data_IF_134603878901
#
_entry.id   IF_134603878901
#
_cell.length_a   1.000
_cell.length_b   1.000
_cell.length_c   1.000
_cell.angle_alpha   90.00
_cell.angle_beta   90.00
_cell.angle_gamma   90.00
#
_symmetry.space_group_name_H-M   'P 1'
#
loop_
_entity.id
_entity.type
_entity.pdbx_description
1 polymer ?
#
# COMPACT_ATOMS: atom_id res chain seq x y z
N UNK A 1 -50.80 14.53 -6.35
CA UNK A 1 -50.16 13.95 -5.25
C UNK A 1 -49.02 13.22 -5.45
N UNK A 2 -48.44 13.85 -4.36
CA UNK A 2 -47.28 13.66 -3.76
C UNK A 2 -47.01 12.87 -2.75
N UNK A 3 -45.78 11.85 -3.11
CA UNK A 3 -45.47 11.26 -1.80
C UNK A 3 -44.40 11.82 -1.19
N UNK A 4 -44.53 11.48 0.43
CA UNK A 4 -43.53 12.04 1.02
C UNK A 4 -42.80 10.85 2.27
N UNK A 5 -41.97 10.64 1.33
CA UNK A 5 -41.03 9.41 1.79
C UNK A 5 -39.71 9.18 1.43
N UNK A 6 -38.79 10.76 1.14
CA UNK A 6 -36.98 10.73 1.31
C UNK A 6 -37.07 11.50 2.18
N UNK A 7 -36.27 11.31 3.10
CA UNK A 7 -35.46 12.04 3.81
C UNK A 7 -35.28 11.43 5.28
N UNK A 8 -35.10 10.14 5.30
CA UNK A 8 -34.82 9.51 6.67
C UNK A 8 -33.51 8.60 7.10
N UNK A 9 -32.38 9.42 6.95
CA UNK A 9 -31.18 9.18 6.90
C UNK A 9 -31.08 8.49 8.62
N UNK A 10 -31.01 6.85 8.09
CA UNK A 10 -31.09 6.12 9.37
C UNK A 10 -30.46 6.40 10.53
N UNK A 11 -30.27 6.12 11.80
CA UNK A 11 -29.61 6.85 12.80
C UNK A 11 -29.02 5.32 13.14
N UNK A 12 -29.13 4.17 12.72
CA UNK A 12 -28.80 3.04 12.85
C UNK A 12 -27.28 2.70 12.03
N UNK A 13 -27.24 3.21 10.80
CA UNK A 13 -26.27 2.72 9.88
C UNK A 13 -24.45 4.02 9.84
N UNK A 14 -24.58 4.75 11.00
CA UNK A 14 -23.57 5.86 11.11
C UNK A 14 -23.23 4.83 12.49
N UNK A 15 -23.79 4.39 13.29
CA UNK A 15 -22.83 3.31 14.43
C UNK A 15 -22.21 2.45 14.77
N UNK A 16 -22.64 1.61 13.02
CA UNK A 16 -22.12 0.27 12.68
C UNK A 16 -20.70 0.72 11.70
N UNK A 17 -20.55 2.33 11.59
CA UNK A 17 -19.43 2.60 10.87
C UNK A 17 -18.23 3.28 11.14
N UNK A 18 -18.56 3.46 12.84
CA UNK A 18 -17.34 3.87 13.48
C UNK A 18 -16.17 3.45 13.86
N UNK A 19 -14.96 3.96 13.65
CA UNK A 19 -14.05 3.06 14.22
C UNK A 19 -13.87 2.03 15.40
N UNK A 20 -12.69 1.32 15.64
CA UNK A 20 -12.59 0.40 16.84
C UNK A 20 -11.94 1.48 17.83
N UNK A 21 -11.39 2.49 17.70
CA UNK A 21 -11.07 3.20 18.37
C UNK A 21 -12.18 4.09 19.41
N UNK A 22 -13.08 4.11 18.27
CA UNK A 22 -14.49 5.12 18.96
C UNK A 22 -15.32 3.83 20.39
N UNK A 23 -14.55 2.56 20.77
CA UNK A 23 -15.12 1.79 21.01
C UNK A 23 -14.31 1.50 22.85
N UNK A 24 -13.50 2.40 22.73
CA UNK A 24 -12.42 2.64 24.07
C UNK A 24 -13.09 4.22 24.37
N UNK A 25 -13.73 4.63 23.80
CA UNK A 25 -14.70 6.22 24.12
C UNK A 25 -16.09 5.82 25.20
N UNK A 26 -16.07 6.58 25.79
CA UNK A 26 -17.83 6.38 26.51
C UNK A 26 -18.74 6.54 25.46
N UNK A 27 -19.59 5.86 25.65
CA UNK A 27 -21.18 6.02 24.91
C UNK A 27 -21.18 8.05 24.67
N UNK A 28 -21.18 8.64 25.74
CA UNK A 28 -21.08 9.96 25.98
C UNK A 28 -20.37 10.61 24.79
N UNK A 29 -19.07 10.08 24.91
CA UNK A 29 -17.96 11.31 23.84
C UNK A 29 -18.33 10.55 22.91
N UNK A 30 -18.29 9.11 22.54
CA UNK A 30 -18.45 8.95 20.88
C UNK A 30 -19.79 9.86 20.08
N UNK A 31 -20.98 9.78 21.21
CA UNK A 31 -22.21 10.64 21.00
C UNK A 31 -21.68 12.20 20.49
N UNK A 32 -21.10 12.58 21.63
CA UNK A 32 -20.42 14.19 21.61
C UNK A 32 -19.86 14.30 19.84
N UNK A 33 -18.80 13.30 19.62
CA UNK A 33 -17.94 13.62 18.76
C UNK A 33 -18.92 13.39 17.57
N UNK A 34 -19.85 12.48 17.24
CA UNK A 34 -20.79 12.24 15.96
C UNK A 34 -21.43 13.42 16.00
N UNK A 35 -22.21 13.97 17.37
CA UNK A 35 -22.81 15.58 17.08
C UNK A 35 -21.94 16.60 16.87
N UNK A 36 -20.63 16.57 17.23
CA UNK A 36 -20.32 17.69 16.81
C UNK A 36 -19.56 17.67 15.04
N UNK A 37 -19.31 16.42 14.80
CA UNK A 37 -19.04 16.21 13.02
C UNK A 37 -20.17 16.61 12.36
N UNK A 38 -21.56 16.28 13.24
CA UNK A 38 -23.14 16.36 12.36
C UNK A 38 -23.23 18.02 12.32
N UNK A 39 -22.84 18.83 13.67
CA UNK A 39 -22.77 20.08 13.57
C UNK A 39 -21.86 20.88 12.61
N UNK A 40 -20.89 20.28 12.59
CA UNK A 40 -19.91 21.04 11.62
C UNK A 40 -20.33 20.76 10.35
N UNK A 41 -20.83 19.27 10.03
CA UNK A 41 -21.03 18.99 8.12
C UNK A 41 -22.44 20.27 8.04
N UNK A 42 -23.29 19.99 9.36
CA UNK A 42 -24.28 20.91 9.35
C UNK A 42 -23.73 22.31 8.42
N UNK A 43 -23.08 22.83 9.31
CA UNK A 43 -22.71 24.22 9.08
C UNK A 43 -22.38 24.81 8.21
N UNK A 44 -20.92 23.92 7.93
CA UNK A 44 -21.09 23.57 5.83
C UNK A 44 -21.22 23.70 5.33
N UNK A 45 -22.47 22.51 5.16
CA UNK A 45 -23.55 22.46 4.26
C UNK A 45 -24.36 23.73 4.39
N UNK A 46 -25.09 24.30 5.34
CA UNK A 46 -25.30 25.37 5.89
C UNK A 46 -24.80 26.51 5.18
N UNK A 47 -23.56 26.86 5.44
CA UNK A 47 -22.76 27.88 4.77
C UNK A 47 -22.93 28.00 3.38
N UNK A 48 -23.04 26.69 2.43
CA UNK A 48 -22.86 26.59 1.32
C UNK A 48 -24.31 26.63 0.29
N UNK A 49 -25.35 26.69 0.96
CA UNK A 49 -26.80 26.73 0.97
C UNK A 49 -26.89 28.29 0.90
N UNK A 50 -26.78 28.70 1.99
CA UNK A 50 -26.67 30.14 2.47
C UNK A 50 -25.92 31.46 0.62
N UNK A 51 -24.82 30.65 0.42
CA UNK A 51 -24.29 31.47 -0.79
C UNK A 51 -24.81 31.18 -1.68
N UNK A 52 -25.76 30.03 -1.99
CA UNK A 52 -26.73 29.93 -3.28
C UNK A 52 -28.00 30.60 -3.00
N UNK A 53 -28.35 30.58 -2.18
CA UNK A 53 -29.58 31.25 -1.61
C UNK A 53 -29.31 33.09 -1.75
N UNK A 54 -28.00 33.77 -1.10
CA UNK A 54 -27.47 34.92 -1.71
C UNK A 54 -27.74 35.36 -2.61
N UNK A 55 -27.47 34.44 -4.36
CA UNK A 55 -27.92 34.96 -5.19
C UNK A 55 -28.67 35.58 -5.86
N UNK A 56 -28.22 35.98 -7.19
CA UNK A 56 -29.68 37.11 -7.81
C UNK A 56 -30.24 35.74 -8.26
N UNK A 57 -31.39 35.47 -9.16
CA UNK A 57 -32.08 34.42 -9.75
C UNK A 57 -31.64 34.31 -11.57
N UNK A 58 -30.46 35.75 -11.75
CA UNK A 58 -29.89 35.44 -12.99
C UNK A 58 -28.82 34.04 -12.53
N UNK A 59 -28.22 34.58 -12.04
CA UNK A 59 -26.89 34.07 -11.18
C UNK A 59 -27.23 32.38 -10.85
N UNK A 60 -28.12 32.34 -10.20
CA UNK A 60 -28.54 30.59 -10.00
C UNK A 60 -28.84 30.09 -11.28
N UNK A 61 -29.59 30.42 -11.88
CA UNK A 61 -29.65 29.75 -13.16
C UNK A 61 -28.40 29.59 -13.71
N UNK A 62 -27.73 30.18 -13.72
CA UNK A 62 -26.02 30.09 -14.48
C UNK A 62 -25.43 29.27 -13.50
N UNK A 63 -25.64 28.96 -12.27
CA UNK A 63 -24.79 28.03 -11.63
C UNK A 63 -25.58 26.38 -11.88
N UNK A 64 -26.87 26.76 -11.95
CA UNK A 64 -27.29 25.16 -12.44
C UNK A 64 -26.89 25.56 -14.15
N UNK A 65 -26.61 25.98 -15.09
CA UNK A 65 -26.02 25.18 -16.24
C UNK A 65 -24.99 25.12 -15.96
N UNK A 66 -23.75 25.41 -15.12
CA UNK A 66 -22.61 25.09 -14.82
C UNK A 66 -22.82 23.52 -13.99
N UNK A 67 -24.03 23.23 -12.96
CA UNK A 67 -23.90 22.12 -12.13
C UNK A 67 -24.05 20.84 -14.10
N UNK A 68 -24.94 21.23 -14.55
CA UNK A 68 -25.29 20.34 -15.72
C UNK A 68 -23.60 19.97 -16.37
N UNK A 69 -23.06 21.33 -17.03
CA UNK A 69 -21.90 21.24 -17.78
C UNK A 69 -20.98 19.95 -16.88
N UNK A 70 -20.91 19.90 -15.50
CA UNK A 70 -20.07 19.09 -15.09
C UNK A 70 -20.32 17.80 -14.63
N UNK A 71 -21.77 17.72 -14.35
CA UNK A 71 -22.09 15.97 -14.56
C UNK A 71 -22.03 15.99 -15.97
N UNK A 72 -21.86 16.41 -17.35
CA UNK A 72 -21.93 16.08 -18.32
C UNK A 72 -20.15 15.70 -18.72
N UNK A 73 -19.34 16.20 -17.86
CA UNK A 73 -17.76 16.04 -17.63
C UNK A 73 -17.68 15.02 -17.26
N UNK A 74 -18.05 14.40 -16.22
CA UNK A 74 -17.91 13.50 -14.86
C UNK A 74 -18.65 12.08 -15.85
N UNK A 75 -19.87 12.44 -16.58
CA UNK A 75 -20.40 11.46 -17.17
C UNK A 75 -19.43 10.61 -18.51
N UNK A 76 -18.15 11.75 -19.10
CA UNK A 76 -17.20 11.84 -19.84
C UNK A 76 -15.87 10.51 -19.50
N UNK A 77 -15.56 11.20 -18.36
CA UNK A 77 -14.87 10.88 -17.00
C UNK A 77 -14.74 9.18 -17.21
N UNK A 78 -15.92 8.94 -16.17
CA UNK A 78 -16.32 7.77 -16.57
C UNK A 78 -16.10 6.90 -17.39
N UNK A 79 -16.72 7.13 -18.88
CA UNK A 79 -16.27 6.24 -19.58
C UNK A 79 -14.91 6.62 -20.19
N UNK A 80 -13.96 7.47 -19.73
CA UNK A 80 -12.56 7.53 -19.93
C UNK A 80 -11.96 6.49 -18.74
N UNK A 81 -12.46 6.58 -17.89
CA UNK A 81 -12.15 5.40 -16.70
C UNK A 81 -12.26 3.88 -17.51
N UNK A 82 -13.55 3.47 -17.57
CA UNK A 82 -13.98 2.43 -18.35
C UNK A 82 -12.57 2.14 -19.13
N UNK A 83 -12.70 2.62 -20.31
CA UNK A 83 -11.50 2.81 -21.21
C UNK A 83 -10.43 2.24 -20.79
N UNK A 84 -9.72 3.15 -19.93
CA UNK A 84 -8.24 2.87 -19.21
C UNK A 84 -8.24 1.69 -18.92
N UNK A 85 -9.44 1.56 -18.08
CA UNK A 85 -9.25 -0.26 -17.05
C UNK A 85 -9.04 -1.26 -18.30
N UNK A 86 -9.70 -1.52 -19.29
CA UNK A 86 -10.27 -2.15 -20.41
C UNK A 86 -8.47 -1.72 -21.30
N UNK A 87 -7.75 -1.07 -21.31
CA UNK A 87 -6.53 -0.70 -22.01
C UNK A 87 -5.19 -1.74 -20.91
N UNK A 88 -5.27 -1.56 -19.79
CA UNK A 88 -4.74 -1.75 -18.75
C UNK A 88 -5.10 -3.15 -18.71
N UNK A 89 -5.94 -3.57 -18.53
CA UNK A 89 -6.32 -5.10 -18.66
C UNK A 89 -5.85 -5.83 -19.98
N UNK A 90 -5.77 -5.21 -20.78
CA UNK A 90 -4.96 -5.75 -22.09
C UNK A 90 -3.83 -5.70 -22.22
N UNK A 91 -3.16 -4.58 -21.92
CA UNK A 91 -1.86 -5.03 -21.76
C UNK A 91 -1.14 -5.59 -20.88
N UNK A 92 -1.69 -5.93 -19.92
CA UNK A 92 -1.31 -6.95 -18.74
C UNK A 92 -1.35 -8.07 -19.42
N UNK A 93 -2.34 -8.80 -19.90
CA UNK A 93 -2.63 -9.93 -20.28
C UNK A 93 -1.17 -9.79 -21.72
N UNK A 94 -0.76 -8.59 -22.34
CA UNK A 94 0.08 -9.24 -23.27
C UNK A 94 1.56 -9.42 -22.38
N UNK A 95 1.66 -8.56 -21.11
CA UNK A 95 3.33 -8.49 -20.35
C UNK A 95 3.04 -9.81 -20.09
N UNK A 96 2.25 -10.47 -19.60
CA UNK A 96 2.33 -11.65 -18.45
C UNK A 96 2.89 -12.88 -19.37
N UNK A 97 3.02 -13.32 -20.75
CA UNK A 97 3.80 -14.15 -21.40
C UNK A 97 5.73 -14.22 -20.82
N UNK A 98 5.68 -12.62 -21.36
CA UNK A 98 6.85 -11.67 -21.27
C UNK A 98 7.37 -12.31 -20.11
N UNK A 99 6.98 -11.85 -18.99
CA UNK A 99 7.17 -12.05 -17.63
C UNK A 99 7.51 -13.41 -17.24
N UNK A 100 6.59 -14.24 -17.56
CA UNK A 100 6.81 -15.86 -17.70
C UNK A 100 8.26 -16.04 -18.59
N UNK A 101 8.33 -15.57 -19.54
CA UNK A 101 9.30 -15.87 -20.17
C UNK A 101 11.01 -15.84 -19.56
N UNK A 102 10.74 -14.17 -19.16
CA UNK A 102 12.13 -13.39 -17.87
C UNK A 102 12.16 -14.71 -16.28
N UNK A 103 10.71 -14.98 -16.28
CA UNK A 103 11.27 -15.58 -14.81
C UNK A 103 12.13 -17.41 -15.43
N UNK A 104 11.44 -17.69 -16.64
CA UNK A 104 12.41 -19.09 -16.78
C UNK A 104 13.71 -18.67 -17.30
N UNK A 105 14.08 -17.75 -17.87
CA UNK A 105 15.55 -17.77 -18.23
C UNK A 105 16.48 -17.34 -17.31
N UNK A 106 15.84 -16.34 -16.08
CA UNK A 106 16.37 -16.07 -15.24
C UNK A 106 16.61 -17.32 -13.73
N UNK A 107 15.43 -18.44 -13.72
CA UNK A 107 16.05 -19.16 -13.48
C UNK A 107 16.44 -20.47 -13.72
N UNK A 108 16.90 -20.30 -15.37
CA UNK A 108 17.91 -21.45 -16.32
C UNK A 108 16.54 -23.21 -16.72
N UNK A 109 15.45 -22.48 -16.41
CA UNK A 109 14.20 -23.13 -16.75
C UNK A 109 14.80 -23.78 -18.55
N UNK A 110 14.81 -22.66 -19.21
CA UNK A 110 15.11 -22.81 -20.56
C UNK A 110 16.35 -22.24 -20.95
N UNK A 111 17.12 -22.61 -21.70
CA UNK A 111 18.63 -22.40 -22.10
C UNK A 111 18.28 -21.12 -23.29
N UNK A 112 19.03 -19.96 -23.06
CA UNK A 112 19.02 -19.15 -24.47
C UNK A 112 20.13 -19.37 -25.41
N UNK A 113 20.25 -19.47 -26.87
CA UNK A 113 21.27 -20.17 -27.32
C UNK A 113 22.64 -19.26 -27.49
N UNK A 114 23.79 -20.13 -27.19
CA UNK A 114 24.84 -19.46 -26.48
C UNK A 114 25.72 -19.25 -27.81
N UNK A 115 26.28 -18.06 -28.05
CA UNK A 115 27.34 -17.99 -29.19
C UNK A 115 28.82 -18.05 -28.47
N UNK A 116 28.96 -18.42 -27.02
CA UNK A 116 30.39 -18.38 -26.71
C UNK A 116 30.74 -19.85 -26.29
N UNK A 117 32.47 -19.94 -26.68
CA UNK A 117 32.86 -21.04 -26.21
C UNK A 117 33.37 -20.99 -24.59
N UNK A 118 32.86 -21.18 -23.16
CA UNK A 118 33.41 -21.56 -22.47
C UNK A 118 31.78 -22.47 -21.00
N UNK A 119 32.35 -23.35 -21.16
CA UNK A 119 31.29 -24.22 -20.69
C UNK A 119 32.22 -24.78 -19.21
N UNK A 120 33.03 -24.15 -18.37
CA UNK A 120 34.00 -24.27 -16.88
C UNK A 120 32.63 -24.15 -15.59
N UNK A 121 31.38 -23.93 -15.45
CA UNK A 121 30.36 -24.28 -14.78
C UNK A 121 28.96 -23.74 -15.18
N UNK A 122 27.90 -24.67 -14.72
CA UNK A 122 26.86 -25.31 -14.76
C UNK A 122 26.13 -24.05 -13.64
N UNK A 123 26.26 -22.67 -14.41
CA UNK A 123 25.70 -21.90 -13.82
C UNK A 123 24.33 -21.82 -14.03
N UNK A 124 23.07 -22.13 -13.43
CA UNK A 124 21.97 -22.26 -14.10
C UNK A 124 20.93 -20.73 -14.01
N UNK A 125 20.90 -20.79 -14.77
CA UNK A 125 20.19 -19.03 -14.69
C UNK A 125 20.71 -18.09 -14.65
N UNK A 126 20.67 -16.78 -13.99
CA UNK A 126 20.78 -15.70 -13.90
C UNK A 126 21.18 -15.51 -11.84
N UNK A 127 22.17 -15.46 -11.65
CA UNK A 127 22.79 -15.45 -10.51
C UNK A 127 22.14 -14.88 -9.84
N UNK A 128 21.28 -14.51 -8.51
CA UNK A 128 21.23 -13.08 -7.86
C UNK A 128 20.35 -11.68 -8.38
N UNK A 129 19.63 -12.07 -9.40
CA UNK A 129 18.97 -11.42 -10.66
C UNK A 129 18.50 -10.34 -9.58
N UNK A 130 17.29 -10.86 -8.71
CA UNK A 130 16.73 -10.27 -7.62
C UNK A 130 17.03 -9.28 -6.77
N UNK A 131 17.75 -9.62 -6.42
CA UNK A 131 18.72 -9.49 -5.40
C UNK A 131 19.73 -7.84 -6.19
N UNK A 132 19.95 -8.24 -6.93
CA UNK A 132 21.27 -7.30 -8.13
C UNK A 132 20.08 -6.14 -8.37
N UNK A 133 19.31 -6.15 -9.04
CA UNK A 133 17.83 -5.61 -9.52
C UNK A 133 17.31 -4.48 -8.04
N UNK A 134 17.08 -4.96 -7.38
CA UNK A 134 16.66 -4.07 -6.29
C UNK A 134 17.72 -3.40 -5.81
N UNK A 135 18.69 -3.74 -5.43
CA UNK A 135 19.75 -2.87 -4.98
C UNK A 135 20.46 -1.57 -6.75
N UNK A 136 20.21 -2.07 -7.30
CA UNK A 136 20.27 -1.11 -8.13
C UNK A 136 19.36 0.12 -8.19
N UNK A 137 18.11 -0.11 -7.69
CA UNK A 137 17.07 0.71 -7.55
C UNK A 137 17.40 1.75 -6.05
N UNK A 138 17.64 2.72 -5.94
CA UNK A 138 18.02 4.08 -5.18
C UNK A 138 17.40 3.58 -3.86
N UNK A 139 15.56 3.52 -3.80
CA UNK A 139 14.79 3.70 -2.87
C UNK A 139 15.08 1.95 -2.32
N UNK A 140 15.06 1.46 -2.56
CA UNK A 140 15.13 -0.23 -2.42
C UNK A 140 16.65 -0.45 -2.05
N UNK A 141 17.18 0.08 -2.20
CA UNK A 141 18.94 -0.16 -2.04
C UNK A 141 19.02 0.27 -0.33
N UNK A 142 18.10 1.19 -0.21
CA UNK A 142 18.37 1.74 1.51
C UNK A 142 17.89 0.99 2.38
N UNK A 143 16.91 0.37 2.00
CA UNK A 143 16.18 -0.47 2.93
C UNK A 143 16.87 -1.78 3.01
N UNK A 144 18.04 -2.31 2.10
CA UNK A 144 18.15 -3.98 2.13
C UNK A 144 19.38 -3.51 3.08
N UNK A 145 19.58 -4.23 4.17
CA UNK A 145 20.88 -4.48 5.30
C UNK A 145 21.72 -5.62 4.46
N UNK A 146 22.68 -5.59 4.47
CA UNK A 146 23.89 -6.43 4.54
C UNK A 146 23.29 -8.08 4.92
N UNK A 147 22.55 -8.36 6.02
CA UNK A 147 22.05 -9.84 6.18
C UNK A 147 20.99 -10.26 5.38
N UNK A 148 20.62 -8.93 5.14
CA UNK A 148 18.87 -9.45 4.08
C UNK A 148 19.38 -10.04 2.49
N UNK A 149 20.67 -9.85 2.15
CA UNK A 149 21.27 -9.98 0.98
C UNK A 149 21.14 -11.59 0.98
N UNK A 150 21.68 -12.17 1.94
CA UNK A 150 22.04 -13.76 1.68
C UNK A 150 20.30 -14.32 1.91
N UNK A 151 19.62 -13.53 2.24
CA UNK A 151 17.96 -14.21 2.06
C UNK A 151 17.39 -14.08 0.79
N UNK A 152 17.58 -12.93 0.34
CA UNK A 152 17.27 -12.27 -0.64
C UNK A 152 17.51 -12.90 -2.38
N UNK A 153 18.94 -13.53 -1.91
CA UNK A 153 19.71 -14.69 -2.88
C UNK A 153 18.94 -15.85 -3.26
N UNK A 154 17.38 -15.86 -2.43
CA UNK A 154 16.73 -17.17 -2.69
C UNK A 154 15.41 -16.58 -3.25
N UNK A 155 15.27 -14.97 -3.92
CA UNK A 155 14.34 -14.70 -4.18
C UNK A 155 14.51 -15.50 -5.97
N UNK A 156 12.97 -15.61 -6.14
CA UNK A 156 13.33 -16.28 -7.74
C UNK A 156 12.08 -15.18 -8.50
N UNK A 157 11.20 -15.04 -8.26
CA UNK A 157 10.73 -13.71 -9.17
C UNK A 157 9.70 -12.93 -7.95
N UNK A 158 9.25 -11.54 -8.80
CA UNK A 158 8.57 -10.41 -7.89
C UNK A 158 7.03 -10.54 -9.15
N UNK A 159 5.83 -10.83 -8.20
CA UNK A 159 4.73 -10.12 -9.04
C UNK A 159 4.18 -9.49 -8.57
N UNK A 160 3.11 -9.02 -9.60
CA UNK A 160 2.07 -7.82 -9.29
C UNK A 160 0.96 -8.19 -9.17
N UNK A 161 -0.18 -8.27 -9.06
CA UNK A 161 -1.97 -7.75 -9.36
C UNK A 161 -2.67 -6.91 -8.81
N UNK A 162 -3.72 -6.63 -9.83
CA UNK A 162 -4.76 -5.87 -9.43
C UNK A 162 -5.54 -6.45 -8.32
N UNK A 163 -6.29 -5.80 -7.64
CA UNK A 163 -7.04 -6.48 -6.83
C UNK A 163 -8.52 -5.48 -6.62
N UNK A 164 -9.80 -5.97 -7.11
CA UNK A 164 -10.61 -4.46 -7.64
C UNK A 164 -11.76 -4.15 -6.57
N UNK A 165 -11.69 -5.56 -5.66
CA UNK A 165 -12.47 -5.28 -4.19
C UNK A 165 -11.65 -6.28 -3.15
N UNK A 166 -11.78 -5.43 -2.04
CA UNK A 166 -11.36 -3.88 -2.07
C UNK A 166 -10.15 -3.64 -2.82
N UNK A 167 -10.13 -2.38 -3.28
CA UNK A 167 -9.16 -1.85 -4.92
C UNK A 167 -8.08 -1.19 -4.51
N UNK A 168 -7.08 -1.93 -5.13
CA UNK A 168 -5.77 -1.77 -4.78
C UNK A 168 -4.78 -3.01 -5.83
N UNK A 169 -4.02 -2.92 -5.21
CA UNK A 169 -2.89 -4.14 -5.86
C UNK A 169 -1.94 -4.59 -4.53
N UNK A 170 -1.37 -6.10 -5.03
CA UNK A 170 -1.06 -7.11 -4.11
C UNK A 170 0.56 -7.39 -4.88
N UNK A 171 1.80 -7.19 -4.33
CA UNK A 171 3.11 -8.08 -4.48
C UNK A 171 3.19 -8.99 -4.28
N UNK A 172 3.94 -9.98 -4.98
CA UNK A 172 3.93 -11.60 -4.76
C UNK A 172 5.15 -11.69 -4.47
N UNK A 173 6.65 -11.68 -3.59
CA UNK A 173 8.18 -12.52 -4.00
C UNK A 173 7.88 -13.89 -3.49
N UNK A 174 8.71 -14.58 -4.42
CA UNK A 174 8.75 -16.05 -4.63
C UNK A 174 9.98 -16.31 -3.89
N UNK A 175 10.11 -16.82 -2.96
CA UNK A 175 11.28 -17.66 -2.88
C UNK A 175 11.54 -19.14 -2.69
N UNK A 176 12.94 -19.48 -3.13
CA UNK A 176 12.86 -20.57 -2.84
C UNK A 176 13.21 -21.39 -1.49
N UNK A 177 13.18 -22.83 -1.23
CA UNK A 177 14.13 -23.53 -0.31
C UNK A 177 15.01 -22.71 0.71
N UNK A 178 14.68 -21.77 1.44
CA UNK A 178 15.99 -21.31 2.25
C UNK A 178 16.21 -21.65 3.72
N UNK A 179 17.50 -21.02 3.96
CA UNK A 179 17.35 -21.50 5.40
C UNK A 179 16.62 -20.45 6.82
N UNK A 180 16.15 -19.79 6.31
CA UNK A 180 15.71 -18.30 7.05
C UNK A 180 14.70 -18.31 7.69
N UNK A 181 13.52 -19.05 6.48
CA UNK A 181 12.26 -19.05 6.71
C UNK A 181 11.51 -20.19 6.33
N UNK A 182 9.98 -20.54 6.57
CA UNK A 182 9.03 -21.69 5.81
C UNK A 182 8.65 -20.81 4.62
N UNK A 183 8.08 -19.84 4.98
CA UNK A 183 7.36 -19.17 3.28
C UNK A 183 7.84 -19.09 2.24
N UNK A 184 7.54 -20.36 1.19
CA UNK A 184 7.40 -20.02 -0.45
C UNK A 184 7.03 -18.83 -1.05
N UNK A 185 6.03 -17.77 -0.69
CA UNK A 185 5.72 -16.87 -0.63
C UNK A 185 5.31 -15.54 0.35
N UNK A 186 6.50 -14.63 -0.17
CA UNK A 186 5.52 -13.15 1.00
C UNK A 186 4.95 -12.45 0.37
N UNK A 187 3.84 -11.57 0.24
CA UNK A 187 3.11 -10.98 -0.26
C UNK A 187 2.81 -9.47 0.60
N UNK A 188 2.42 -8.43 -0.16
CA UNK A 188 2.40 -7.13 0.30
C UNK A 188 0.88 -6.61 -0.34
N UNK A 189 0.26 -6.03 0.24
CA UNK A 189 -1.46 -6.32 -0.20
C UNK A 189 -1.18 -4.38 0.13
N UNK A 190 -1.81 -3.79 -0.87
CA UNK A 190 -1.86 -2.38 -0.80
C UNK A 190 -3.85 -2.47 -0.54
N UNK A 191 -4.34 -1.52 -0.41
CA UNK A 191 -6.00 -1.25 -0.28
C UNK A 191 -5.70 0.37 -0.66
N UNK A 192 -6.26 0.62 -1.49
CA UNK A 192 -6.41 2.18 -2.56
C UNK A 192 -7.50 2.71 -2.40
N UNK A 193 -7.85 4.14 -1.57
CA UNK A 193 -9.28 4.34 -1.94
C UNK A 193 -9.91 4.65 -3.22
N UNK A 194 -8.53 5.47 -4.24
CA UNK A 194 -9.20 5.33 -5.51
C UNK A 194 -7.81 5.02 -5.95
N UNK A 195 -8.20 4.76 -7.72
CA UNK A 195 -7.26 5.01 -8.56
C UNK A 195 -7.00 6.04 -8.87
N UNK A 196 -7.63 7.08 -8.84
CA UNK A 196 -7.24 8.49 -9.08
C UNK A 196 -5.84 9.48 -8.96
N UNK A 197 -6.08 9.56 -7.24
CA UNK A 197 -5.73 9.95 -6.18
C UNK A 197 -5.48 8.77 -5.46
N UNK A 198 -3.91 8.34 -5.50
CA UNK A 198 -3.87 6.91 -4.54
C UNK A 198 -3.32 7.14 -3.14
N UNK A 199 -4.21 7.23 -2.59
CA UNK A 199 -4.64 7.27 -1.44
C UNK A 199 -4.76 6.11 -0.72
N UNK A 200 -3.54 5.51 -0.08
CA UNK A 200 -3.73 4.19 0.70
C UNK A 200 -4.03 4.38 2.17
N UNK A 201 -5.17 3.49 1.94
CA UNK A 201 -5.96 3.12 2.75
C UNK A 201 -5.63 2.43 3.89
N UNK A 202 -4.61 1.09 3.49
CA UNK A 202 -4.18 -0.04 4.44
C UNK A 202 -3.50 -0.61 4.07
N UNK A 203 -1.70 -1.24 4.53
CA UNK A 203 -0.89 -1.73 3.97
C UNK A 203 -1.40 -3.28 4.95
N UNK A 204 -1.15 -4.58 4.11
CA UNK A 204 -1.34 -5.98 4.91
C UNK A 204 -0.03 -6.43 4.07
N UNK A 205 0.82 -6.89 5.49
CA UNK A 205 1.91 -8.06 4.70
C UNK A 205 1.90 -9.55 5.38
N UNK A 206 2.62 -10.42 4.67
CA UNK A 206 2.80 -11.34 5.20
C UNK A 206 3.43 -11.85 6.38
N UNK A 207 3.01 -12.23 7.27
CA UNK A 207 3.92 -12.98 8.42
C UNK A 207 5.07 -13.73 8.19
N UNK A 208 6.08 -13.54 8.47
CA UNK A 208 7.11 -14.45 8.04
C UNK A 208 7.51 -15.77 9.12
N UNK A 209 7.21 -16.59 9.16
CA UNK A 209 8.13 -18.09 9.49
C UNK A 209 9.08 -18.30 9.87
N UNK A 210 9.97 -17.75 10.23
CA UNK A 210 11.53 -17.69 10.69
C UNK A 210 11.80 -18.99 11.46
N UNK A 211 13.55 -19.47 11.03
CA UNK A 211 13.37 -20.09 11.40
C UNK A 211 14.10 -19.89 12.72
N UNK A 212 14.28 -20.74 14.06
CA UNK A 212 14.81 -20.39 15.34
C UNK A 212 16.36 -19.66 14.97
N UNK A 213 16.35 -18.68 15.63
CA UNK A 213 17.73 -17.75 15.41
C UNK A 213 17.81 -17.02 13.84
N UNK A 214 16.81 -17.04 12.72
CA UNK A 214 17.12 -16.62 11.69
C UNK A 214 15.89 -15.13 11.43
N UNK A 215 15.58 -14.70 12.27
CA UNK A 215 14.79 -13.79 12.21
C UNK A 215 15.90 -12.30 12.00
N UNK A 216 15.56 -11.74 10.96
CA UNK A 216 16.52 -10.28 10.62
C UNK A 216 15.81 -9.18 11.35
N UNK A 217 14.40 -9.16 11.02
CA UNK A 217 13.92 -8.15 11.87
C UNK A 217 14.03 -7.70 13.25
N UNK A 218 14.89 -8.80 14.20
CA UNK A 218 14.89 -8.19 15.44
C UNK A 218 16.52 -9.04 15.69
N UNK A 219 17.27 -8.29 17.21
CA UNK A 219 18.21 -8.49 17.23
C UNK A 219 17.62 -9.15 18.88
N UNK A 220 18.71 -9.84 19.02
CA UNK A 220 18.13 -10.68 20.57
C UNK A 220 19.85 -10.20 21.32
N UNK A 221 19.35 -9.79 22.47
CA UNK A 221 20.33 -9.04 23.12
C UNK A 221 20.32 -10.37 24.91
N UNK A 222 21.57 -10.71 24.86
CA UNK A 222 21.41 -11.41 26.00
C UNK A 222 21.91 -10.79 27.55
N UNK A 223 21.52 -10.13 28.44
CA UNK A 223 21.84 -9.75 29.27
C UNK A 223 22.58 -10.17 30.45
N UNK A 224 23.80 -10.46 30.94
CA UNK A 224 24.29 -10.72 31.88
C UNK A 224 23.78 -10.44 33.38
N UNK A 225 23.27 -11.97 33.84
CA UNK A 225 22.67 -11.96 35.62
C UNK A 225 23.40 -10.97 36.42
N UNK A 226 22.94 -9.69 37.08
CA UNK A 226 23.58 -9.11 38.27
C UNK A 226 24.20 -10.05 39.08
N UNK A 227 25.72 -9.93 39.68
CA UNK A 227 26.38 -10.52 40.18
C UNK A 227 25.91 -10.79 41.45
N UNK A 228 25.32 -11.51 42.26
CA UNK A 228 24.50 -11.57 43.74
C UNK A 228 23.36 -12.66 43.51
N UNK A 229 22.63 -13.07 42.14
CA UNK A 229 21.44 -13.97 42.25
C UNK A 229 21.44 -15.35 41.23
N UNK A 230 21.46 -16.28 42.46
CA UNK A 230 21.73 -17.79 42.40
C UNK A 230 20.51 -18.17 41.84
N UNK A 231 20.64 -18.90 40.69
CA UNK A 231 19.45 -18.97 39.69
C UNK A 231 18.26 -18.41 39.26
N UNK A 232 18.78 -17.48 37.98
CA UNK A 232 17.85 -16.62 37.25
C UNK A 232 18.31 -16.81 36.26
N UNK A 233 17.62 -17.51 35.57
CA UNK A 233 17.45 -17.60 33.70
C UNK A 233 18.04 -16.62 32.89
N UNK A 234 19.01 -16.74 32.18
CA UNK A 234 19.51 -15.46 31.43
C UNK A 234 18.00 -14.71 30.58
N UNK A 235 17.30 -13.47 31.01
CA UNK A 235 16.69 -12.48 30.66
C UNK A 235 17.08 -12.17 29.16
N UNK A 236 16.34 -12.56 27.80
CA UNK A 236 16.57 -12.13 26.51
C UNK A 236 15.57 -11.13 26.13
N UNK A 237 16.51 -10.09 26.37
CA UNK A 237 15.67 -9.15 25.54
C UNK A 237 15.79 -8.97 23.63
N UNK A 238 14.72 -8.82 22.90
CA UNK A 238 14.84 -8.86 21.57
C UNK A 238 14.78 -7.43 21.26
N UNK A 239 15.01 -6.88 20.59
CA UNK A 239 14.81 -5.21 19.71
C UNK A 239 14.66 -5.28 18.51
N UNK A 240 13.57 -4.88 18.32
CA UNK A 240 13.54 -4.26 16.42
C UNK A 240 14.79 -4.11 15.99
N UNK A 241 15.01 -4.06 14.43
CA UNK A 241 16.33 -3.42 14.08
C UNK A 241 15.52 -3.55 12.34
N UNK A 242 17.02 -2.72 11.42
CA UNK A 242 16.44 -2.53 10.30
C UNK A 242 16.81 -3.60 9.25
N UNK A 243 16.16 -3.74 8.27
CA UNK A 243 15.75 -5.36 7.75
C UNK A 243 14.89 -4.82 6.60
N UNK A 244 15.11 -5.11 5.65
CA UNK A 244 14.21 -5.20 4.38
C UNK A 244 12.85 -5.96 4.29
N UNK A 245 12.87 -6.76 5.29
CA UNK A 245 11.82 -7.59 5.55
C UNK A 245 10.73 -7.19 6.49
N UNK A 246 11.38 -5.79 6.86
CA UNK A 246 10.33 -5.21 7.76
C UNK A 246 8.95 -5.04 6.86
N UNK A 247 9.21 -4.40 5.48
CA UNK A 247 8.56 -3.98 4.26
C UNK A 247 7.00 -4.86 4.75
N UNK A 248 7.41 -6.25 5.24
CA UNK A 248 6.03 -7.44 4.92
C UNK A 248 5.38 -6.77 6.57
N UNK A 249 5.46 -6.15 7.54
CA UNK A 249 5.27 -5.42 8.26
C UNK A 249 4.71 -4.32 8.85
N UNK A 250 4.01 -3.57 7.83
CA UNK A 250 3.81 -2.50 7.38
C UNK A 250 3.47 -1.81 9.14
N UNK A 251 3.18 -0.62 8.92
CA UNK A 251 2.88 0.22 10.38
C UNK A 251 1.38 0.41 10.21
N UNK A 252 0.81 0.18 10.98
CA UNK A 252 -0.83 0.51 11.34
C UNK A 252 -1.46 1.69 10.62
N UNK A 253 -2.09 2.02 9.65
CA UNK A 253 -2.41 3.43 9.55
C UNK A 253 -3.18 4.20 10.35
N UNK A 254 -2.46 4.68 11.39
CA UNK A 254 -3.98 5.41 12.60
C UNK A 254 -5.40 5.67 11.96
N UNK A 255 -6.13 5.42 12.39
CA UNK A 255 -7.59 6.15 11.84
C UNK A 255 -7.94 7.27 11.98
N UNK A 256 -6.80 7.93 12.90
CA UNK A 256 -7.09 9.51 13.15
C UNK A 256 -5.42 10.23 12.80
N UNK A 257 -5.35 11.83 12.09
CA UNK A 257 -4.45 12.51 12.19
C UNK A 257 -3.53 12.60 13.03
N UNK A 258 -4.41 12.81 13.98
CA UNK A 258 -4.03 13.12 15.16
C UNK A 258 -2.86 12.07 15.95
N UNK A 259 -2.81 10.86 15.32
CA UNK A 259 -2.13 10.26 15.95
C UNK A 259 -0.41 9.89 15.27
N UNK A 260 -0.35 10.57 14.19
CA UNK A 260 0.67 10.36 12.85
C UNK A 260 1.93 11.29 13.94
N UNK A 261 3.04 10.56 13.98
CA UNK A 261 3.90 10.84 14.94
C UNK A 261 4.74 11.97 13.88
N UNK A 262 5.13 13.27 14.61
CA UNK A 262 5.91 14.10 13.59
C UNK A 262 7.20 13.64 12.84
N UNK A 263 7.84 12.54 13.36
CA UNK A 263 8.92 12.01 12.67
C UNK A 263 8.41 11.10 11.55
N UNK A 264 7.04 10.78 11.85
CA UNK A 264 6.69 9.95 10.33
C UNK A 264 6.60 11.18 8.95
N UNK A 265 6.22 12.18 9.42
CA UNK A 265 5.71 13.32 8.81
C UNK A 265 7.30 13.92 7.56
N UNK A 266 8.09 13.40 8.28
CA UNK A 266 9.74 13.46 7.16
C UNK A 266 9.81 12.74 6.09
N UNK A 267 9.20 11.51 6.03
CA UNK A 267 9.17 10.68 5.05
C UNK A 267 8.23 10.84 3.62
N UNK A 268 7.56 12.18 3.62
CA UNK A 268 6.50 12.40 3.17
C UNK A 268 7.56 13.48 1.96
N UNK A 269 7.97 12.85 0.61
CA UNK A 269 8.09 12.89 -0.22
C UNK A 269 7.44 14.26 -0.67
N UNK A 270 7.94 15.25 -0.58
CA UNK A 270 7.11 16.72 -1.33
C UNK A 270 7.11 16.50 -3.09
N UNK A 271 6.24 15.81 -3.16
CA UNK A 271 5.29 15.96 -4.81
C UNK A 271 5.60 17.40 -5.02
N UNK A 272 6.52 17.77 -5.53
CA UNK A 272 6.65 19.67 -5.67
C UNK A 272 5.35 20.05 -6.79
N UNK A 273 4.51 20.91 -6.14
CA UNK A 273 3.09 21.31 -6.75
C UNK A 273 4.32 22.45 -8.15
N UNK A 274 4.34 21.34 -9.54
CA UNK A 274 4.53 22.21 -10.33
C UNK A 274 4.40 21.88 -12.07
N UNK A 275 3.40 22.53 -12.05
CA UNK A 275 3.05 22.51 -13.68
C UNK A 275 2.29 21.36 -13.84
N UNK A 276 1.43 21.95 -14.70
CA UNK A 276 -0.17 21.51 -15.80
C UNK A 276 0.46 20.37 -16.80
N UNK A 277 0.33 19.50 -16.76
CA UNK A 277 0.13 18.67 -17.96
C UNK A 277 1.50 17.59 -18.18
N UNK A 278 2.01 16.95 -16.90
CA UNK A 278 2.65 15.51 -17.63
C UNK A 278 2.16 14.72 -16.85
N UNK A 279 2.66 13.50 -17.45
CA UNK A 279 2.66 12.12 -16.93
C UNK A 279 2.74 11.61 -15.98
N UNK A 280 2.30 10.78 -15.18
CA UNK A 280 2.73 10.13 -13.84
C UNK A 280 3.54 9.42 -14.74
N UNK A 281 4.98 9.12 -13.97
CA UNK A 281 6.10 8.43 -13.73
C UNK A 281 5.80 6.88 -14.59
N UNK A 282 6.20 6.56 -15.47
CA UNK A 282 6.13 5.06 -15.61
C UNK A 282 7.21 4.71 -14.89
N UNK A 283 6.62 3.52 -14.22
CA UNK A 283 7.79 2.48 -13.43
C UNK A 283 8.77 2.48 -14.62
N UNK A 284 9.88 3.30 -15.02
CA UNK A 284 11.22 2.74 -15.66
C UNK A 284 11.56 1.37 -15.21
N UNK A 285 11.20 0.46 -15.98
CA UNK A 285 12.15 -0.92 -16.17
C UNK A 285 13.58 -0.51 -17.04
N UNK A 286 14.21 -0.03 -15.27
CA UNK A 286 15.72 -0.41 -15.46
C UNK A 286 15.94 -0.97 -14.39
#
# INVERSE_FOLDING_TARGET
>A
MSNPDKDNFGMSDIDSSLPAAAAALSAEDRAGLVNALKNKLQNLAGQHTDVLETLSPIVRKRVEALKEIQSQHDELEAKFFEERAALEDKYQKLYEPLYSKRYEIVNGVVEVEDQGEDKTKEDKGVPDFWLMAMKTNEILAEEISERDEETLKYLKDIKWCRIDNPKGFKLEFFFDNNPFFKNSVLTKTYHMIDDEEPILEKAIGTEIEWYPGKCLTQKVLKKKPKKGSKNVKPITKTEKCESFFNFFNPPEVPENDDDIDEDLKGGRARVEEGQQGERPPECKQQ
#
